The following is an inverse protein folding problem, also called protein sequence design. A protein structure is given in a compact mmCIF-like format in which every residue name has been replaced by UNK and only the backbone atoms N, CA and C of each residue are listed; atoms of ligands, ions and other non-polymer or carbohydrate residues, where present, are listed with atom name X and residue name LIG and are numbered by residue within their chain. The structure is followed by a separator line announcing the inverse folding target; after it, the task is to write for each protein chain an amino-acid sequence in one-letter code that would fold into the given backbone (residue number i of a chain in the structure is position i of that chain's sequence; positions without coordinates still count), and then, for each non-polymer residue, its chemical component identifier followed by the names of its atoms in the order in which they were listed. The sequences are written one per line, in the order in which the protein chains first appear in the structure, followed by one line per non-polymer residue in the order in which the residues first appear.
data_IF_374254044376
#
_entry.id   IF_374254044376
#
_cell.length_a   1.000
_cell.length_b   1.000
_cell.length_c   1.000
_cell.angle_alpha   90.00
_cell.angle_beta   90.00
_cell.angle_gamma   90.00
#
_symmetry.space_group_name_H-M   'P 1'
#
loop_
_entity.id
_entity.type
_entity.pdbx_description
1 polymer ?
#
# COMPACT_ATOMS: atom_id res chain seq x y z
N UNK A 1 4.34 39.52 49.12
CA UNK A 1 5.53 38.75 48.27
C UNK A 1 5.11 37.41 48.33
N UNK A 2 4.77 36.38 47.12
CA UNK A 2 4.78 34.98 47.02
C UNK A 2 4.94 35.20 46.31
N UNK A 3 5.91 34.40 45.48
CA UNK A 3 6.50 34.23 43.63
C UNK A 3 6.16 32.48 43.61
N UNK A 4 4.98 32.18 43.30
CA UNK A 4 5.01 30.47 42.40
C UNK A 4 5.94 30.45 41.35
N UNK A 5 6.74 29.71 41.46
CA UNK A 5 7.76 29.36 40.74
C UNK A 5 6.88 28.39 39.71
N UNK A 6 6.58 28.13 38.94
CA UNK A 6 5.73 27.53 37.99
C UNK A 6 6.98 26.84 37.08
N UNK A 7 6.97 25.27 37.79
CA UNK A 7 8.45 24.78 36.70
C UNK A 7 7.46 24.27 35.23
N UNK A 8 7.85 24.78 34.31
CA UNK A 8 7.60 24.92 32.70
C UNK A 8 8.57 23.25 32.30
N UNK A 9 8.09 22.03 32.39
CA UNK A 9 8.54 20.89 31.92
C UNK A 9 8.86 21.05 30.46
N UNK A 10 9.58 21.58 29.83
CA UNK A 10 9.92 21.61 28.76
C UNK A 10 10.16 20.02 27.58
N UNK A 11 8.75 19.29 27.44
CA UNK A 11 8.68 18.07 26.99
C UNK A 11 9.56 17.92 25.36
N UNK A 12 10.89 18.35 25.31
CA UNK A 12 11.24 18.15 23.73
C UNK A 12 10.39 16.93 23.28
N UNK A 13 9.55 17.18 22.56
CA UNK A 13 9.45 15.91 21.45
C UNK A 13 10.08 15.74 20.35
N UNK A 14 11.18 14.88 21.09
CA UNK A 14 12.07 14.13 19.35
C UNK A 14 11.53 14.47 18.29
N UNK A 15 11.29 14.79 17.33
CA UNK A 15 10.61 14.24 16.08
C UNK A 15 11.74 12.94 15.78
N UNK A 16 10.73 11.40 16.21
CA UNK A 16 11.75 10.29 15.55
C UNK A 16 11.30 10.26 14.27
N UNK A 17 12.17 11.00 13.28
CA UNK A 17 11.94 10.52 11.45
C UNK A 17 12.06 9.13 11.70
N UNK A 18 11.23 8.55 11.75
CA UNK A 18 10.96 6.86 11.51
C UNK A 18 10.73 7.09 9.91
N UNK A 19 11.62 6.18 9.24
CA UNK A 19 11.45 6.50 7.63
C UNK A 19 10.89 4.96 7.56
N UNK A 20 10.05 5.02 6.65
CA UNK A 20 8.72 4.23 5.99
C UNK A 20 9.58 2.72 6.27
N UNK A 21 9.14 1.68 6.95
CA UNK A 21 9.32 0.69 7.21
C UNK A 21 8.33 -0.48 6.56
N UNK A 22 9.06 -0.81 5.47
CA UNK A 22 7.94 -1.55 4.25
C UNK A 22 7.23 -2.97 5.23
N UNK A 23 8.72 -3.63 6.26
CA UNK A 23 8.08 -4.76 6.59
C UNK A 23 6.77 -4.56 7.59
N UNK A 24 6.45 -2.77 8.27
CA UNK A 24 5.11 -2.64 8.86
C UNK A 24 4.07 -2.47 8.18
N UNK A 25 4.35 -2.42 6.65
CA UNK A 25 3.08 -1.95 5.64
C UNK A 25 2.76 -3.25 5.05
N UNK A 26 1.58 -3.06 5.32
CA UNK A 26 0.40 -4.44 4.86
C UNK A 26 0.80 -5.03 3.35
N UNK A 27 1.04 -4.23 2.61
CA UNK A 27 0.96 -4.12 1.18
C UNK A 27 2.66 -4.23 0.77
N UNK A 28 3.26 -3.27 1.22
CA UNK A 28 4.95 -3.35 1.01
C UNK A 28 5.37 -4.40 1.46
N UNK A 29 5.13 -5.30 2.73
CA UNK A 29 5.92 -5.98 2.96
C UNK A 29 5.79 -7.97 2.06
N UNK A 30 5.16 -7.72 1.00
CA UNK A 30 4.24 -8.50 0.28
C UNK A 30 5.63 -8.42 -0.83
N UNK A 31 6.22 -7.42 -1.37
CA UNK A 31 6.95 -7.41 -2.45
C UNK A 31 8.67 -7.11 -1.65
N UNK A 32 9.53 -7.05 -2.95
CA UNK A 32 11.33 -7.64 -2.58
C UNK A 32 11.38 -6.15 -2.86
N UNK A 33 10.66 -4.97 -2.13
CA UNK A 33 11.32 -3.78 -2.17
C UNK A 33 12.60 -3.70 -0.93
N UNK A 34 13.21 -4.34 0.28
CA UNK A 34 14.24 -4.37 1.11
C UNK A 34 15.61 -4.46 0.18
N UNK A 35 15.80 -5.16 -0.58
CA UNK A 35 16.34 -5.52 -0.86
C UNK A 35 17.02 -4.91 -2.50
N UNK A 36 16.17 -4.10 -3.13
CA UNK A 36 16.74 -3.18 -3.73
C UNK A 36 16.28 -1.49 -4.06
N UNK A 37 17.65 -1.31 -3.48
CA UNK A 37 18.02 0.43 -3.78
C UNK A 37 18.20 0.34 -5.27
N UNK A 38 17.06 1.17 -5.78
CA UNK A 38 17.38 1.45 -7.41
C UNK A 38 17.87 2.30 -7.70
N UNK A 39 19.58 2.61 -8.49
CA UNK A 39 20.48 3.95 -8.79
C UNK A 39 19.76 3.41 -10.65
N UNK A 40 19.49 4.50 -11.10
CA UNK A 40 19.40 4.45 -12.59
C UNK A 40 20.14 5.62 -12.87
N UNK A 41 20.72 5.67 -13.96
CA UNK A 41 21.44 6.63 -14.80
C UNK A 41 21.06 6.65 -16.54
N UNK A 42 20.51 7.76 -16.81
CA UNK A 42 19.46 7.66 -18.24
C UNK A 42 20.71 9.09 -18.87
N UNK A 43 21.13 8.52 -20.12
CA UNK A 43 21.76 9.89 -20.96
C UNK A 43 20.57 9.65 -21.86
N UNK A 44 20.49 11.01 -22.25
CA UNK A 44 19.85 10.90 -23.28
C UNK A 44 20.16 12.25 -24.35
N UNK A 45 20.60 12.32 -25.62
CA UNK A 45 21.15 13.64 -26.54
C UNK A 45 19.83 14.38 -26.63
N UNK A 46 20.14 15.79 -26.63
CA UNK A 46 19.44 16.64 -26.63
C UNK A 46 19.86 18.11 -27.67
N UNK A 47 20.09 18.06 -28.74
CA UNK A 47 21.01 18.63 -29.17
C UNK A 47 20.64 19.65 -29.29
N UNK A 48 21.79 20.71 -28.62
CA UNK A 48 23.57 21.07 -29.00
C UNK A 48 23.81 20.11 -27.32
N UNK A 49 22.70 19.52 -26.50
CA UNK A 49 23.45 19.34 -24.93
C UNK A 49 23.24 17.77 -24.86
N UNK A 50 23.61 17.31 -23.96
CA UNK A 50 22.94 16.01 -23.71
C UNK A 50 22.83 16.16 -21.98
N UNK A 51 21.31 15.40 -21.67
CA UNK A 51 20.55 15.76 -20.73
C UNK A 51 20.89 14.18 -19.91
N UNK A 52 21.58 14.08 -18.64
CA UNK A 52 21.86 13.12 -17.80
C UNK A 52 20.59 12.94 -16.87
N UNK A 53 19.90 11.99 -16.47
CA UNK A 53 18.98 11.74 -15.99
C UNK A 53 19.47 10.85 -14.66
N UNK A 54 19.64 11.22 -13.35
CA UNK A 54 19.48 10.12 -12.32
C UNK A 54 18.81 9.90 -11.29
N UNK A 55 18.26 8.75 -10.86
CA UNK A 55 17.25 8.77 -10.39
C UNK A 55 18.26 7.71 -9.26
N UNK A 56 17.70 8.04 -7.61
CA UNK A 56 17.73 6.81 -6.68
C UNK A 56 16.13 6.87 -5.95
N UNK A 57 15.77 5.51 -6.15
CA UNK A 57 14.96 5.12 -5.29
C UNK A 57 15.31 4.22 -4.40
N UNK A 58 14.63 4.71 -2.98
CA UNK A 58 14.76 3.94 -1.70
C UNK A 58 13.55 4.10 -0.56
N UNK A 59 12.17 3.13 -1.46
CA UNK A 59 10.94 3.63 -0.50
C UNK A 59 10.93 2.32 0.98
N UNK A 60 11.99 1.89 0.88
CA UNK A 60 12.39 1.09 2.35
C UNK A 60 13.40 1.19 2.83
N UNK A 61 13.24 2.83 3.94
CA UNK A 61 14.52 3.07 4.95
C UNK A 61 15.03 2.01 5.75
N UNK A 62 15.02 1.48 6.00
CA UNK A 62 14.88 -0.14 7.05
C UNK A 62 16.05 0.87 7.54
N UNK A 63 17.51 0.61 7.27
CA UNK A 63 18.57 0.69 7.85
C UNK A 63 18.98 2.01 7.80
N UNK A 64 18.10 3.56 8.58
CA UNK A 64 18.62 4.80 8.06
C UNK A 64 19.91 5.42 7.28
N UNK A 65 19.63 5.22 5.80
CA UNK A 65 20.59 5.30 5.23
C UNK A 65 22.13 4.52 5.59
N UNK A 66 22.44 3.72 6.00
CA UNK A 66 23.71 3.03 6.46
C UNK A 66 24.25 2.07 5.07
N UNK A 67 23.42 1.80 4.17
CA UNK A 67 23.80 1.12 3.02
C UNK A 67 23.53 2.07 1.78
N UNK A 68 23.70 3.16 1.88
CA UNK A 68 23.42 4.08 0.81
C UNK A 68 25.19 4.27 -0.01
N UNK A 69 25.01 3.72 -0.94
CA UNK A 69 26.30 4.23 -2.14
C UNK A 69 26.29 5.33 -2.28
N UNK A 70 27.41 5.77 -1.97
CA UNK A 70 27.77 7.57 -2.83
C UNK A 70 26.61 8.30 -3.36
N UNK A 71 25.80 8.86 -2.89
CA UNK A 71 24.81 9.65 -3.64
C UNK A 71 24.86 10.57 -4.47
N UNK A 72 23.62 11.17 -6.14
CA UNK A 72 24.20 12.08 -6.31
C UNK A 72 24.38 13.85 -5.51
N UNK A 73 25.12 14.33 -5.95
CA UNK A 73 24.92 15.50 -5.40
C UNK A 73 23.77 16.47 -5.38
N UNK A 74 23.18 16.90 -4.13
CA UNK A 74 22.02 17.14 -4.00
C UNK A 74 20.46 16.44 -3.48
N UNK A 75 21.34 14.91 -3.34
CA UNK A 75 20.16 14.32 -2.67
C UNK A 75 20.78 13.86 -1.37
N UNK A 76 19.51 13.55 -0.79
CA UNK A 76 20.11 13.28 1.10
C UNK A 76 19.47 11.42 1.27
N UNK A 77 20.64 10.60 1.99
CA UNK A 77 20.33 9.16 2.28
C UNK A 77 19.05 9.04 3.44
N UNK A 78 18.21 10.22 3.49
CA UNK A 78 16.76 10.00 4.37
C UNK A 78 15.72 9.80 3.14
N UNK A 79 15.94 10.24 2.05
CA UNK A 79 15.52 10.50 0.83
C UNK A 79 15.14 9.26 0.22
N UNK A 80 13.56 9.31 0.19
CA UNK A 80 12.54 8.30 -0.39
C UNK A 80 12.99 7.61 -1.58
N UNK A 81 12.61 8.94 -2.81
CA UNK A 81 13.14 9.17 -3.30
C UNK A 81 14.12 10.42 -3.73
N UNK A 82 14.80 10.57 -4.86
CA UNK A 82 15.74 11.78 -5.31
C UNK A 82 15.89 11.45 -6.76
N UNK A 83 15.27 12.54 -7.37
CA UNK A 83 15.77 12.31 -9.15
C UNK A 83 16.88 13.89 -9.45
N UNK A 84 17.42 13.44 -10.41
CA UNK A 84 18.67 14.76 -10.56
C UNK A 84 18.41 14.58 -11.97
N UNK A 85 18.57 16.04 -12.94
CA UNK A 85 18.60 16.16 -13.71
C UNK A 85 19.67 17.39 -14.43
N UNK A 86 20.90 16.74 -14.90
CA UNK A 86 21.98 17.68 -15.06
C UNK A 86 21.96 17.48 -17.01
N UNK A 87 22.30 18.69 -17.17
CA UNK A 87 22.48 18.84 -18.87
C UNK A 87 24.14 19.63 -19.14
N UNK A 88 24.49 18.63 -19.60
CA UNK A 88 26.14 18.46 -20.36
C UNK A 88 26.51 19.12 -21.70
N UNK A 89 27.52 19.84 -21.91
CA UNK A 89 27.25 20.45 -23.01
C UNK A 89 28.45 19.32 -24.23
N UNK A 90 27.68 19.38 -25.53
CA UNK A 90 27.75 18.39 -25.98
C UNK A 90 29.22 18.61 -27.29
N UNK A 91 29.17 19.72 -26.87
CA UNK A 91 30.55 20.55 -27.54
C UNK A 91 32.04 20.59 -26.52
N UNK A 92 31.55 20.68 -25.67
CA UNK A 92 32.98 20.82 -24.39
C UNK A 92 32.83 19.75 -23.28
N UNK A 93 33.52 19.25 -23.31
CA UNK A 93 33.57 17.79 -22.47
C UNK A 93 33.96 18.27 -21.03
N UNK A 94 34.84 19.44 -20.79
CA UNK A 94 35.26 20.23 -19.68
C UNK A 94 34.21 21.00 -19.03
N UNK A 95 33.21 21.26 -19.37
CA UNK A 95 32.27 21.83 -18.81
C UNK A 95 31.52 21.34 -17.37
N UNK A 96 31.59 21.69 -16.43
CA UNK A 96 31.08 21.22 -15.38
C UNK A 96 29.32 21.03 -15.69
N UNK A 97 29.25 19.77 -15.19
CA UNK A 97 27.42 19.93 -15.82
C UNK A 97 26.52 20.70 -14.87
N UNK A 98 25.48 21.08 -16.00
CA UNK A 98 24.47 22.34 -15.04
C UNK A 98 23.46 21.49 -14.23
N UNK A 99 23.16 21.65 -13.16
CA UNK A 99 22.29 20.92 -12.40
C UNK A 99 20.61 22.11 -12.58
N UNK A 100 20.33 20.99 -13.89
CA UNK A 100 18.34 21.97 -14.25
C UNK A 100 17.61 21.44 -13.43
N UNK A 101 17.87 19.99 -12.80
CA UNK A 101 16.64 20.11 -11.94
C UNK A 101 16.89 19.00 -10.57
N UNK A 102 16.59 19.18 -9.73
CA UNK A 102 16.26 18.33 -8.52
C UNK A 102 14.92 18.16 -7.75
N UNK A 103 14.76 17.12 -7.66
CA UNK A 103 13.76 16.77 -6.71
C UNK A 103 13.92 15.77 -5.65
N UNK A 104 13.24 15.73 -4.66
CA UNK A 104 13.68 15.00 -3.06
C UNK A 104 12.12 15.07 -2.67
N UNK A 105 12.05 13.93 -2.17
CA UNK A 105 10.37 12.93 -1.56
C UNK A 105 11.53 12.72 -0.65
N UNK A 106 11.06 12.99 0.43
CA UNK A 106 11.72 12.52 2.15
C UNK A 106 10.29 11.95 2.64
N UNK A 107 10.21 10.91 3.61
CA UNK A 107 9.49 10.16 4.88
C UNK A 107 8.03 11.64 4.93
N UNK A 108 8.32 12.29 5.02
CA UNK A 108 7.15 13.75 5.43
C UNK A 108 6.47 13.64 4.28
N UNK A 109 6.60 13.33 2.95
CA UNK A 109 5.68 13.07 1.73
C UNK A 109 4.40 12.61 2.25
N UNK A 110 2.89 13.04 2.03
CA UNK A 110 1.97 12.04 1.80
C UNK A 110 1.96 10.86 0.71
N UNK A 111 2.59 9.58 1.24
CA UNK A 111 2.27 8.53 0.76
C UNK A 111 0.66 7.82 0.57
N UNK A 112 0.59 7.17 -0.09
CA UNK A 112 -0.70 6.13 -0.82
C UNK A 112 0.08 4.68 -1.45
N UNK A 113 -0.52 4.37 -1.08
CA UNK A 113 -0.11 2.82 -1.32
C UNK A 113 -1.18 2.15 -2.05
N UNK A 114 -0.94 1.56 -3.16
CA UNK A 114 -1.97 1.04 -3.75
C UNK A 114 -1.99 -0.62 -4.93
N UNK A 115 -2.33 -1.36 -5.47
CA UNK A 115 -2.63 -2.31 -5.91
C UNK A 115 -3.40 -2.20 -7.34
N UNK A 116 -2.52 -1.73 -8.52
CA UNK A 116 -3.44 -1.50 -9.79
C UNK A 116 -3.19 -2.78 -10.80
N UNK A 117 -3.76 -3.33 -11.22
CA UNK A 117 -3.41 -4.38 -12.34
C UNK A 117 -2.42 -5.39 -11.93
N UNK A 118 -2.42 -5.72 -11.13
CA UNK A 118 -1.25 -6.54 -10.25
C UNK A 118 0.16 -6.10 -10.17
N UNK A 119 0.07 -4.41 -10.01
CA UNK A 119 1.32 -3.73 -10.06
C UNK A 119 1.35 -2.76 -9.21
N UNK A 120 1.93 -2.77 -7.91
CA UNK A 120 2.23 -1.84 -7.14
C UNK A 120 2.70 -0.21 -7.24
N UNK A 121 1.49 0.21 -6.84
CA UNK A 121 1.50 2.05 -7.43
C UNK A 121 1.59 2.53 -6.03
N UNK A 122 2.38 3.80 -5.63
CA UNK A 122 2.85 4.39 -4.67
C UNK A 122 2.82 5.83 -5.35
N UNK A 123 2.00 6.46 -4.80
CA UNK A 123 1.62 8.03 -5.03
C UNK A 123 2.57 9.14 -4.09
N UNK A 124 3.10 9.92 -4.54
CA UNK A 124 3.32 10.87 -3.59
C UNK A 124 2.60 12.66 -3.69
N UNK A 125 1.95 12.91 -2.81
CA UNK A 125 0.72 14.39 -3.10
C UNK A 125 1.96 15.22 -2.55
N UNK A 126 1.49 16.68 -3.06
CA UNK A 126 2.07 17.71 -2.96
C UNK A 126 3.40 17.70 -2.20
N UNK A 127 4.68 16.93 -3.15
CA UNK A 127 5.61 17.27 -3.25
C UNK A 127 6.37 18.70 -3.44
N UNK A 128 7.02 18.87 -2.56
CA UNK A 128 7.65 20.03 -2.65
C UNK A 128 9.14 20.42 -3.68
N UNK A 129 8.97 21.08 -5.00
CA UNK A 129 9.72 21.37 -6.23
C UNK A 129 9.96 22.71 -6.12
N UNK A 130 11.10 23.43 -5.79
CA UNK A 130 10.90 24.40 -5.58
C UNK A 130 10.30 25.57 -5.38
N UNK A 131 9.61 26.19 -5.83
CA UNK A 131 8.30 27.33 -5.39
C UNK A 131 6.87 26.36 -5.58
N UNK A 132 6.93 25.49 -6.62
CA UNK A 132 5.83 24.77 -6.73
C UNK A 132 5.42 23.45 -5.81
N UNK A 133 4.50 22.69 -6.16
CA UNK A 133 4.25 21.61 -5.95
C UNK A 133 3.28 20.65 -6.92
N UNK A 134 4.34 19.13 -6.90
CA UNK A 134 3.63 18.55 -7.76
C UNK A 134 3.76 17.22 -6.86
N UNK A 135 2.96 16.22 -8.16
CA UNK A 135 2.65 14.86 -7.51
C UNK A 135 3.33 13.84 -8.28
N UNK A 136 3.90 12.93 -7.37
CA UNK A 136 4.90 11.76 -8.04
C UNK A 136 4.21 10.25 -8.27
N UNK A 137 4.46 9.71 -8.50
CA UNK A 137 3.98 8.46 -8.91
C UNK A 137 5.09 7.19 -9.08
N UNK A 138 5.28 6.19 -8.38
CA UNK A 138 6.17 4.81 -9.02
C UNK A 138 5.19 3.94 -9.19
N UNK A 139 5.42 3.14 -10.00
CA UNK A 139 4.74 2.33 -10.87
C UNK A 139 5.85 1.29 -10.63
N UNK A 140 5.82 0.13 -9.86
CA UNK A 140 6.90 -1.28 -9.89
C UNK A 140 5.80 -2.04 -10.91
N UNK A 141 6.67 -2.58 -11.74
CA UNK A 141 6.19 -3.77 -12.64
C UNK A 141 6.71 -5.04 -12.39
N UNK A 142 6.48 -6.29 -11.88
CA UNK A 142 7.08 -7.39 -11.84
C UNK A 142 7.55 -7.79 -12.87
N UNK A 143 9.38 -8.27 -13.23
CA UNK A 143 9.93 -8.85 -14.26
C UNK A 143 10.60 -9.94 -13.36
N UNK A 144 10.21 -11.30 -13.68
CA UNK A 144 11.23 -12.33 -12.90
C UNK A 144 12.39 -12.16 -13.42
N UNK A 145 12.54 -11.81 -14.73
CA UNK A 145 13.88 -12.72 -15.65
C UNK A 145 14.70 -11.73 -15.40
N UNK A 146 14.48 -10.38 -15.22
CA UNK A 146 15.75 -9.38 -15.06
C UNK A 146 16.41 -9.31 -13.75
N UNK A 147 17.66 -8.95 -13.69
CA UNK A 147 18.63 -9.38 -12.36
C UNK A 147 18.39 -7.99 -12.06
N UNK A 148 18.06 -6.82 -12.24
CA UNK A 148 18.35 -5.59 -11.91
C UNK A 148 16.99 -4.97 -12.13
N UNK A 149 16.68 -4.01 -11.41
CA UNK A 149 15.86 -2.84 -12.45
C UNK A 149 15.65 -1.93 -13.14
N UNK A 150 15.01 -1.96 -13.93
CA UNK A 150 14.91 -0.97 -15.04
C UNK A 150 14.36 0.41 -14.88
N UNK A 151 14.72 1.65 -14.24
CA UNK A 151 13.88 2.81 -14.17
C UNK A 151 13.46 3.11 -15.03
N UNK A 152 12.38 3.80 -15.59
CA UNK A 152 11.99 4.96 -16.57
C UNK A 152 11.50 6.19 -16.30
N UNK A 153 11.54 6.87 -16.29
CA UNK A 153 10.51 8.53 -16.30
C UNK A 153 10.03 9.44 -17.14
N UNK A 154 8.69 10.07 -16.60
CA UNK A 154 8.17 10.46 -17.56
C UNK A 154 8.05 11.19 -16.87
N UNK A 155 7.47 12.67 -17.01
CA UNK A 155 7.60 14.05 -16.80
C UNK A 155 6.13 15.00 -17.69
N UNK A 156 4.80 14.33 -16.63
CA UNK A 156 3.78 14.76 -17.20
C UNK A 156 2.97 15.82 -16.72
N UNK A 157 3.74 17.51 -17.55
CA UNK A 157 2.98 18.47 -16.33
C UNK A 157 3.12 18.54 -14.98
N UNK A 158 2.45 18.15 -14.05
CA UNK A 158 2.36 18.57 -12.57
C UNK A 158 2.83 17.27 -12.16
N UNK A 159 2.43 16.02 -13.07
CA UNK A 159 2.73 14.75 -12.10
C UNK A 159 4.30 14.19 -12.78
N UNK A 160 4.82 13.40 -11.75
CA UNK A 160 6.03 13.05 -11.76
C UNK A 160 6.05 11.33 -12.09
N UNK A 161 6.08 10.92 -13.49
CA UNK A 161 5.45 9.17 -13.60
C UNK A 161 6.55 8.33 -13.26
N UNK A 162 7.41 7.59 -12.95
CA UNK A 162 8.33 6.65 -12.47
C UNK A 162 7.82 5.28 -12.77
N UNK A 163 8.13 4.29 -13.52
CA UNK A 163 7.89 3.19 -14.07
C UNK A 163 9.46 2.23 -13.20
N UNK A 164 9.56 1.47 -12.46
CA UNK A 164 10.04 0.38 -12.20
C UNK A 164 9.87 -1.16 -12.67
N UNK A 165 10.65 -1.47 -13.53
CA UNK A 165 10.46 -3.07 -14.10
C UNK A 165 11.48 -3.70 -13.56
N UNK A 166 11.46 -4.67 -13.26
CA UNK A 166 11.85 -5.84 -12.66
C UNK A 166 11.46 -6.55 -11.22
N UNK A 167 12.92 -7.40 -10.63
CA UNK A 167 12.38 -8.57 -8.98
C UNK A 167 11.33 -7.60 -8.60
N UNK A 168 12.08 -6.09 -7.88
CA UNK A 168 11.18 -5.85 -6.94
C UNK A 168 10.03 -5.45 -6.97
N UNK A 169 9.60 -5.17 -8.14
CA UNK A 169 7.57 -5.59 -8.15
C UNK A 169 7.11 -6.68 -8.30
N UNK A 170 8.37 -7.56 -7.76
CA UNK A 170 7.62 -9.08 -7.96
C UNK A 170 6.90 -8.95 -6.39
N UNK A 171 5.96 -10.56 -5.64
CA UNK A 171 5.68 -10.63 -5.15
C UNK A 171 6.96 -11.41 -4.46
N UNK A 172 7.27 -11.54 -2.66
CA UNK A 172 7.98 -12.63 -2.07
C UNK A 172 7.37 -13.52 -2.02
N UNK A 173 8.20 -14.90 -2.39
CA UNK A 173 7.87 -15.99 -2.39
C UNK A 173 7.74 -16.78 -0.36
N UNK A 174 6.84 -16.01 0.37
CA UNK A 174 6.73 -16.06 2.01
C UNK A 174 6.18 -17.62 2.18
N UNK A 175 6.62 -19.06 1.15
CA UNK A 175 6.56 -20.28 1.90
C UNK A 175 7.95 -20.41 2.57
N UNK A 176 8.56 -19.73 3.70
CA UNK A 176 9.40 -20.58 4.33
C UNK A 176 9.44 -20.08 5.90
N UNK A 177 8.40 -19.50 6.71
CA UNK A 177 8.48 -18.88 7.73
C UNK A 177 7.23 -19.33 8.43
N UNK A 178 6.76 -20.38 8.96
CA UNK A 178 5.91 -20.55 10.32
C UNK A 178 5.46 -22.22 10.17
N UNK A 179 6.36 -23.18 10.50
CA UNK A 179 6.33 -23.97 11.47
C UNK A 179 7.48 -24.52 11.84
N UNK A 180 7.83 -24.63 13.45
CA UNK A 180 8.51 -25.07 14.36
C UNK A 180 7.98 -26.24 14.36
N UNK A 181 8.22 -27.55 13.91
CA UNK A 181 8.65 -28.70 15.26
C UNK A 181 8.78 -30.18 13.72
N UNK A 182 9.20 -31.26 14.16
CA UNK A 182 8.64 -32.46 14.42
C UNK A 182 8.69 -33.56 12.70
N UNK A 183 9.92 -34.38 12.87
CA UNK A 183 10.33 -35.70 12.17
C UNK A 183 9.56 -35.74 10.87
N UNK A 184 10.18 -36.52 10.19
CA UNK A 184 10.39 -37.62 9.31
C UNK A 184 10.01 -37.69 7.72
N UNK A 185 11.35 -37.93 7.25
CA UNK A 185 10.99 -39.10 6.11
C UNK A 185 9.88 -38.68 5.09
N UNK A 186 10.84 -38.76 3.67
CA UNK A 186 10.23 -39.53 2.16
C UNK A 186 8.76 -39.02 2.02
N UNK A 187 9.33 -39.08 0.30
CA UNK A 187 7.62 -39.27 -0.85
C UNK A 187 7.27 -37.92 -1.31
N UNK A 188 7.36 -37.77 -2.18
CA UNK A 188 6.81 -37.23 -3.68
C UNK A 188 5.11 -37.06 -3.76
N UNK A 189 4.95 -36.23 -4.00
CA UNK A 189 3.42 -36.01 -4.51
C UNK A 189 2.69 -35.16 -3.66
N UNK A 190 2.18 -33.66 -3.51
CA UNK A 190 1.39 -33.03 -3.60
C UNK A 190 0.90 -32.56 -4.43
N UNK A 191 -0.38 -33.06 -4.25
CA UNK A 191 -1.64 -32.44 -5.40
C UNK A 191 -1.59 -30.74 -4.49
N UNK A 192 -2.21 -30.48 -5.83
CA UNK A 192 -2.70 -28.82 -5.87
C UNK A 192 -3.60 -28.68 -4.59
N UNK A 193 -3.12 -28.40 -3.48
CA UNK A 193 -4.52 -27.89 -2.81
C UNK A 193 -4.15 -26.49 -2.89
N UNK A 194 -5.57 -26.16 -3.49
CA UNK A 194 -6.21 -25.00 -3.65
C UNK A 194 -6.30 -24.39 -2.80
N UNK A 195 -5.86 -23.21 -2.12
CA UNK A 195 -5.71 -22.40 -1.27
C UNK A 195 -7.39 -21.73 -1.58
N UNK A 196 -8.79 -22.00 -1.74
CA UNK A 196 -9.76 -21.63 -2.33
C UNK A 196 -10.10 -20.44 -0.79
N UNK A 197 -10.04 -19.24 -1.38
CA UNK A 197 -10.94 -17.89 -0.63
C UNK A 197 -11.97 -18.86 0.10
N UNK A 198 -11.85 -18.37 1.37
CA UNK A 198 -12.99 -19.13 2.28
C UNK A 198 -14.02 -18.88 1.52
N UNK A 199 -15.14 -19.71 1.28
CA UNK A 199 -16.62 -19.53 0.26
C UNK A 199 -17.22 -18.83 1.16
N UNK A 200 -17.42 -18.73 2.53
CA UNK A 200 -17.98 -18.28 3.19
C UNK A 200 -17.85 -16.71 3.19
N UNK A 201 -16.52 -15.80 3.12
CA UNK A 201 -16.22 -14.66 2.88
C UNK A 201 -17.27 -13.86 1.22
N UNK A 202 -17.15 -15.22 0.32
CA UNK A 202 -17.46 -14.64 -0.60
C UNK A 202 -19.38 -14.67 -0.69
N UNK A 203 -19.74 -15.51 -0.34
CA UNK A 203 -21.43 -15.59 0.78
C UNK A 203 -21.50 -14.36 1.53
N UNK A 204 -20.44 -13.84 2.18
CA UNK A 204 -21.00 -12.86 3.14
C UNK A 204 -20.93 -11.38 2.54
N UNK A 205 -19.56 -11.52 1.52
CA UNK A 205 -19.72 -10.25 1.00
C UNK A 205 -21.03 -9.99 0.03
N UNK A 206 -21.41 -11.09 -0.31
CA UNK A 206 -22.65 -10.99 -1.79
C UNK A 206 -24.04 -10.59 -0.83
N UNK A 207 -23.96 -11.08 0.75
CA UNK A 207 -25.01 -10.85 1.36
C UNK A 207 -25.04 -9.34 1.86
N UNK A 208 -23.94 -8.91 1.85
CA UNK A 208 -23.97 -6.94 2.24
C UNK A 208 -24.40 -6.17 1.02
N UNK A 209 -23.71 -6.70 0.29
CA UNK A 209 -24.07 -6.11 -1.41
C UNK A 209 -25.62 -6.30 -1.98
N UNK A 210 -26.01 -7.30 -1.38
CA UNK A 210 -27.56 -6.95 -1.83
C UNK A 210 -28.54 -7.06 -0.89
N UNK A 211 -27.51 -6.17 -0.03
CA UNK A 211 -28.69 -5.56 1.38
C UNK A 211 -28.98 -4.19 0.66
N UNK A 212 -27.20 -3.73 0.73
CA UNK A 212 -27.04 -2.15 0.24
C UNK A 212 -27.98 -1.79 -1.22
N UNK A 213 -27.68 -2.90 -2.17
CA UNK A 213 -28.74 -2.70 -3.47
C UNK A 213 -30.08 -2.59 -3.08
N UNK A 214 -30.86 -3.53 -2.42
CA UNK A 214 -32.10 -3.89 -2.06
C UNK A 214 -32.28 -1.94 -1.07
N UNK A 215 -31.78 -2.03 -0.06
CA UNK A 215 -32.26 -0.73 0.93
C UNK A 215 -32.14 0.61 -0.49
N UNK A 216 -30.97 0.48 -1.09
CA UNK A 216 -31.01 1.87 -2.08
C UNK A 216 -32.22 1.90 -3.25
N UNK A 217 -32.46 0.63 -3.27
CA UNK A 217 -33.75 0.65 -4.69
C UNK A 217 -35.11 1.04 -3.68
N UNK A 218 -34.81 0.39 -2.51
CA UNK A 218 -36.44 0.34 -1.51
C UNK A 218 -36.28 2.42 -1.26
N UNK A 219 -35.68 2.72 -1.13
CA UNK A 219 -34.93 4.32 -0.51
C UNK A 219 -35.72 5.17 -1.99
N UNK A 220 -34.96 5.18 -2.98
CA UNK A 220 -35.24 5.19 -4.10
C UNK A 220 -36.74 5.29 -4.75
N UNK A 221 -37.37 4.24 -4.70
CA UNK A 221 -38.91 3.93 -4.92
C UNK A 221 -39.53 5.11 -3.41
N UNK A 222 -39.55 4.92 -2.55
CA UNK A 222 -40.39 5.58 -1.66
C UNK A 222 -40.24 6.86 -1.79
N UNK A 223 -39.18 7.46 -2.05
CA UNK A 223 -38.48 9.00 -2.27
C UNK A 223 -38.99 9.38 -3.46
N UNK A 224 -40.33 9.36 -4.56
CA UNK A 224 -40.67 9.60 -5.75
C UNK A 224 -40.86 11.25 -5.40
N UNK A 225 -39.41 12.09 -6.15
CA UNK A 225 -39.22 13.47 -6.31
C UNK A 225 -38.48 14.26 -5.08
N UNK A 226 -38.22 13.47 -4.22
CA UNK A 226 -37.05 14.30 -2.64
C UNK A 226 -35.97 14.60 -2.83
N UNK A 227 -34.77 15.27 -1.90
CA UNK A 227 -33.70 15.87 -2.23
C UNK A 227 -32.89 14.76 -1.20
N UNK A 228 -31.55 14.50 -1.80
CA UNK A 228 -30.74 13.42 -1.31
C UNK A 228 -30.21 13.65 0.32
N UNK A 229 -30.87 14.11 0.90
CA UNK A 229 -30.75 14.98 2.36
C UNK A 229 -32.35 14.01 3.20
N UNK A 230 -32.97 13.85 2.17
CA UNK A 230 -33.72 12.62 3.17
C UNK A 230 -33.62 11.36 2.88
N UNK A 231 -33.04 11.40 1.40
CA UNK A 231 -32.43 9.81 1.34
C UNK A 231 -31.69 9.12 2.67
N UNK A 232 -30.74 10.08 2.77
CA UNK A 232 -29.58 9.64 3.62
C UNK A 232 -30.12 9.41 5.35
N UNK A 233 -31.13 10.47 5.66
CA UNK A 233 -31.94 9.86 6.95
C UNK A 233 -32.67 8.55 6.94
N UNK A 234 -33.34 8.84 6.08
CA UNK A 234 -34.31 7.35 6.05
C UNK A 234 -33.61 6.53 5.86
N UNK A 235 -32.31 6.37 5.33
CA UNK A 235 -31.42 5.06 5.14
C UNK A 235 -30.69 5.01 6.13
N UNK A 236 -30.30 5.76 7.13
CA UNK A 236 -29.72 5.89 8.26
C UNK A 236 -30.53 5.24 9.42
N UNK A 237 -31.94 5.67 9.35
CA UNK A 237 -33.14 5.27 10.10
C UNK A 237 -33.17 3.58 9.90
N UNK A 238 -33.22 3.37 8.88
CA UNK A 238 -33.87 1.82 8.20
C UNK A 238 -32.42 1.16 8.47
N UNK A 239 -30.99 1.26 8.67
CA UNK A 239 -30.12 0.61 8.82
C UNK A 239 -30.07 0.60 10.09
N UNK A 240 -30.55 1.59 10.93
CA UNK A 240 -30.36 1.84 12.68
C UNK A 240 -31.49 0.74 13.30
N UNK A 241 -32.27 0.87 12.38
CA UNK A 241 -33.53 -0.47 12.28
C UNK A 241 -33.29 -2.16 12.52
N UNK A 242 -32.26 -2.36 11.59
CA UNK A 242 -31.41 -3.79 11.27
C UNK A 242 -30.74 -3.59 12.28
N UNK A 243 -29.75 -3.17 12.34
CA UNK A 243 -29.02 -3.35 13.30
C UNK A 243 -29.24 -3.45 15.13
N UNK A 244 -30.77 -3.03 15.30
CA UNK A 244 -31.23 -2.57 16.64
C UNK A 244 -32.23 -4.17 16.35
N UNK A 245 -32.25 -4.82 15.26
CA UNK A 245 -32.72 -6.19 15.53
C UNK A 245 -31.75 -6.92 14.87
N UNK A 246 -30.74 -6.97 14.56
CA UNK A 246 -29.54 -8.17 14.81
C UNK A 246 -29.86 -8.75 15.84
N UNK A 247 -29.24 -8.10 17.17
CA UNK A 247 -28.86 -8.69 18.94
C UNK A 247 -30.07 -9.98 18.76
N UNK A 248 -31.34 -9.83 18.51
CA UNK A 248 -32.06 -10.84 18.91
C UNK A 248 -32.02 -11.96 17.80
N UNK A 249 -31.94 -11.86 16.71
CA UNK A 249 -31.90 -12.71 15.38
C UNK A 249 -30.55 -13.49 15.97
N UNK A 250 -29.41 -12.82 16.06
CA UNK A 250 -28.19 -13.67 16.79
C UNK A 250 -28.22 -14.82 17.95
N UNK A 251 -29.42 -14.16 19.10
CA UNK A 251 -29.58 -14.87 20.13
C UNK A 251 -29.96 -16.23 19.68
N UNK A 252 -31.84 -16.19 18.90
CA UNK A 252 -32.12 -16.66 18.21
C UNK A 252 -31.08 -18.36 17.44
N UNK A 253 -30.17 -17.96 16.77
CA UNK A 253 -29.50 -18.24 15.83
C UNK A 253 -28.12 -19.34 16.76
N UNK A 254 -27.80 -18.09 17.43
CA UNK A 254 -26.99 -18.84 18.47
C UNK A 254 -27.34 -20.14 19.68
N UNK A 255 -28.62 -19.65 19.95
CA UNK A 255 -29.57 -20.87 20.80
C UNK A 255 -30.26 -21.85 20.03
N UNK A 256 -30.28 -21.86 18.87
CA UNK A 256 -30.04 -23.07 17.94
C UNK A 256 -29.72 -24.15 17.14
N UNK A 257 -28.20 -22.87 17.59
CA UNK A 257 -27.39 -23.99 16.93
C UNK A 257 -25.85 -24.08 18.30
N UNK A 258 -25.59 -23.57 18.77
CA UNK A 258 -25.42 -23.77 20.24
C UNK A 258 -26.34 -25.07 21.69
N UNK A 259 -27.62 -24.56 21.34
CA UNK A 259 -28.69 -25.35 21.88
C UNK A 259 -29.33 -26.79 22.00
N UNK A 260 -28.63 -27.25 20.62
CA UNK A 260 -28.45 -28.66 20.07
C UNK A 260 -27.44 -29.51 20.77
N UNK A 261 -26.78 -29.64 21.38
CA UNK A 261 -26.30 -31.07 21.65
C UNK A 261 -25.68 -31.35 22.73
N UNK A 262 -26.73 -32.43 23.59
CA UNK A 262 -26.31 -33.52 24.54
C UNK A 262 -27.74 -34.03 25.10
N UNK A 263 -27.29 -35.25 24.44
CA UNK A 263 -28.10 -36.62 25.10
C UNK A 263 -29.66 -36.87 24.95
N UNK A 264 -30.41 -37.82 23.88
CA UNK A 264 -30.82 -38.81 24.72
C UNK A 264 -31.04 -39.77 23.38
N UNK A 265 -31.05 -41.10 23.63
CA UNK A 265 -31.16 -42.00 22.38
C UNK A 265 -32.34 -42.01 21.76
N UNK A 266 -32.10 -43.22 20.58
CA UNK A 266 -33.51 -43.42 19.94
C UNK A 266 -33.03 -44.45 18.97
N UNK A 267 -33.01 -45.50 19.75
CA UNK A 267 -32.87 -47.34 19.41
C UNK A 267 -34.49 -47.04 19.27
N UNK A 268 -35.23 -48.01 18.24
CA UNK A 268 -36.17 -48.81 18.42
C UNK A 268 -37.10 -48.45 17.19
N UNK A 269 -37.66 -49.31 16.68
CA UNK A 269 -38.94 -49.42 16.21
C UNK A 269 -39.04 -49.17 14.65
N UNK A 270 -38.61 -50.06 13.06
CA UNK A 270 -39.17 -50.53 12.22
C UNK A 270 -40.35 -51.94 12.76
N UNK A 271 -41.50 -51.71 12.92
CA UNK A 271 -42.18 -52.99 12.74
C UNK A 271 -43.52 -52.46 11.30
N UNK A 272 -43.32 -53.76 10.91
CA UNK A 272 -44.57 -54.03 9.38
C UNK A 272 -43.74 -53.74 8.27
#
# INVERSE_FOLDING_TARGET
MKVYQSFFALVLLSSFVLGLQCSKHEVLKLYDLDKSMSLSELEKETPPTTTVEKWYINICNEDNGKNSKELYEGCKKTDLMCGVRLIKSATNKNDSPLLAQLIDIDDSSKLEVSVVDNNLSLQFKDVVWGPNKVDASVVYTCDKNMKVDEVTSVWLENNIQVSIKGPSGCLKDNNKDSDNNNSGNNGENNEKQSSGFPWFMVMLMYVIVFTVVYVSVMSYKNTRGGSFNEFSVEFIERFTQLITSLPDLLKEVVSKIFGSRSSTERGGYSVL
#
